data_IF_528476481968
#
_entry.id   IF_528476481968
#
_cell.length_a   1.000
_cell.length_b   1.000
_cell.length_c   1.000
_cell.angle_alpha   90.00
_cell.angle_beta   90.00
_cell.angle_gamma   90.00
#
_symmetry.space_group_name_H-M   'P 1'
#
loop_
_entity.id
_entity.type
_entity.pdbx_description
1 polymer ?
#
# COMPACT_ATOMS: atom_id res chain seq x y z
N UNK A 1 15.33 34.05 1.92
CA UNK A 1 14.14 34.95 2.17
C UNK A 1 13.21 34.87 1.05
N UNK A 2 12.22 34.72 0.56
CA UNK A 2 11.51 34.95 -0.54
C UNK A 2 11.26 36.51 0.11
N UNK A 3 10.42 37.33 -0.55
CA UNK A 3 10.12 38.78 -0.14
C UNK A 3 8.10 38.81 -0.34
N UNK A 4 7.90 39.39 0.19
CA UNK A 4 6.35 39.83 -0.15
C UNK A 4 5.90 39.68 -0.95
N UNK A 5 6.83 40.60 -1.72
CA UNK A 5 6.53 40.75 -3.90
C UNK A 5 6.59 39.88 -4.57
N UNK A 6 7.48 38.75 -4.00
CA UNK A 6 7.88 37.34 -4.88
C UNK A 6 6.28 36.44 -4.40
N UNK A 7 5.88 37.07 -3.21
CA UNK A 7 4.29 36.09 -2.63
C UNK A 7 3.05 36.72 -3.40
N UNK A 8 3.62 37.99 -3.52
CA UNK A 8 2.00 38.53 -4.53
C UNK A 8 2.07 38.27 -5.39
N UNK A 9 3.44 38.53 -6.28
CA UNK A 9 3.87 38.62 -7.46
C UNK A 9 3.38 36.58 -7.87
N UNK A 10 3.87 35.69 -7.25
CA UNK A 10 3.33 33.94 -7.73
C UNK A 10 1.54 34.10 -7.11
N UNK A 11 1.11 34.99 -6.46
CA UNK A 11 -0.15 34.96 -6.16
C UNK A 11 -1.07 34.95 -7.43
N UNK A 12 -0.63 36.42 -8.10
CA UNK A 12 -1.45 37.25 -8.97
C UNK A 12 -1.10 35.96 -10.60
N UNK A 13 -0.07 35.57 -10.37
CA UNK A 13 0.48 34.42 -11.73
C UNK A 13 -0.44 33.00 -11.81
N UNK A 14 -0.50 32.48 -10.12
CA UNK A 14 -1.62 31.74 -10.00
C UNK A 14 -3.34 31.59 -10.54
N UNK A 15 -3.83 33.42 -10.09
CA UNK A 15 -4.69 33.39 -10.40
C UNK A 15 -5.23 33.74 -11.82
N UNK A 16 -4.42 34.50 -12.13
CA UNK A 16 -4.48 34.86 -14.09
C UNK A 16 -4.25 32.67 -14.56
N UNK A 17 -3.58 32.09 -14.54
CA UNK A 17 -3.39 30.56 -14.95
C UNK A 17 -4.47 29.96 -14.90
N UNK A 18 -5.73 30.03 -13.70
CA UNK A 18 -6.33 29.76 -13.00
C UNK A 18 -7.53 29.87 -13.54
N UNK A 19 -8.03 31.62 -14.18
CA UNK A 19 -8.69 32.59 -15.27
C UNK A 19 -8.45 31.76 -16.55
N UNK A 20 -7.22 31.78 -17.20
CA UNK A 20 -7.00 31.59 -17.89
C UNK A 20 -6.98 29.86 -18.74
N UNK A 21 -6.17 29.25 -17.94
CA UNK A 21 -5.75 28.07 -18.13
C UNK A 21 -7.16 26.88 -18.82
N UNK A 22 -6.79 26.28 -19.97
CA UNK A 22 -7.68 25.35 -20.58
C UNK A 22 -7.67 23.99 -19.67
N UNK A 23 -7.42 24.17 -18.50
CA UNK A 23 -7.59 22.89 -17.83
C UNK A 23 -8.48 23.01 -16.56
N UNK A 24 -9.47 22.01 -16.08
CA UNK A 24 -10.54 22.63 -14.83
C UNK A 24 -9.78 22.97 -14.15
N UNK A 25 -10.22 24.14 -13.17
CA UNK A 25 -9.35 24.66 -12.27
C UNK A 25 -10.32 25.29 -10.86
N UNK A 26 -10.10 25.41 -10.19
CA UNK A 26 -11.18 25.07 -8.82
C UNK A 26 -10.18 26.01 -7.66
N UNK A 27 -10.89 26.82 -7.38
CA UNK A 27 -10.13 27.63 -5.61
C UNK A 27 -11.15 27.31 -4.67
N UNK A 28 -10.67 26.36 -3.41
CA UNK A 28 -11.77 25.66 -2.54
C UNK A 28 -10.69 26.03 -1.19
N UNK A 29 -12.16 25.85 -0.14
CA UNK A 29 -11.56 26.15 1.29
C UNK A 29 -10.89 25.34 1.74
N UNK A 30 -10.01 25.34 2.99
CA UNK A 30 -9.57 24.13 3.53
C UNK A 30 -10.47 22.68 3.88
N UNK A 31 -11.87 23.39 3.63
CA UNK A 31 -12.95 22.29 4.63
C UNK A 31 -13.06 21.85 2.64
N UNK A 32 -13.20 21.98 1.19
CA UNK A 32 -13.09 21.50 0.28
C UNK A 32 -15.04 22.41 -0.02
N UNK A 33 -14.90 23.80 0.25
CA UNK A 33 -15.99 24.70 -0.57
C UNK A 33 -15.60 25.37 -1.44
N UNK A 34 -16.16 25.36 -2.43
CA UNK A 34 -16.13 26.36 -3.50
C UNK A 34 -15.95 27.50 -3.61
N UNK A 35 -14.77 28.52 -4.02
CA UNK A 35 -14.84 29.88 -3.69
C UNK A 35 -15.08 30.38 -5.68
N UNK A 36 -14.35 29.89 -5.78
CA UNK A 36 -14.21 29.69 -7.87
C UNK A 36 -13.77 28.80 -8.48
N UNK A 37 -14.75 29.06 -9.75
CA UNK A 37 -14.27 27.40 -10.71
C UNK A 37 -14.14 28.48 -12.10
N UNK A 38 -12.66 27.63 -13.28
CA UNK A 38 -12.72 28.34 -14.49
C UNK A 38 -14.19 27.68 -15.18
N UNK A 39 -13.96 28.54 -16.70
CA UNK A 39 -14.80 27.58 -17.79
C UNK A 39 -14.26 26.42 -17.94
N UNK A 40 -13.32 25.91 -17.67
CA UNK A 40 -13.01 24.47 -18.57
C UNK A 40 -13.58 23.44 -17.17
N UNK A 41 -13.74 23.94 -15.82
CA UNK A 41 -14.14 23.23 -14.79
C UNK A 41 -15.63 23.42 -14.95
N UNK A 42 -16.55 24.52 -15.44
CA UNK A 42 -18.20 24.89 -16.28
C UNK A 42 -18.35 23.32 -16.46
N UNK A 43 -17.56 23.90 -17.99
CA UNK A 43 -17.88 22.50 -19.22
C UNK A 43 -17.65 21.50 -18.71
N UNK A 44 -16.74 21.10 -17.87
CA UNK A 44 -16.10 19.55 -17.69
C UNK A 44 -17.29 19.18 -17.05
N UNK A 45 -18.16 19.56 -15.72
CA UNK A 45 -18.85 19.44 -15.15
C UNK A 45 -20.60 19.57 -15.84
N UNK A 46 -20.66 20.20 -16.60
CA UNK A 46 -21.90 20.78 -17.12
C UNK A 46 -22.36 21.75 -16.14
N UNK A 47 -21.63 22.54 -15.41
CA UNK A 47 -22.76 23.16 -14.14
C UNK A 47 -22.51 24.55 -14.37
N UNK A 48 -23.52 25.21 -14.15
CA UNK A 48 -23.55 26.65 -13.94
C UNK A 48 -22.44 26.86 -12.81
N UNK A 49 -21.44 28.20 -13.00
CA UNK A 49 -20.83 28.22 -11.85
C UNK A 49 -21.59 29.13 -10.45
N UNK A 50 -22.51 29.65 -10.99
CA UNK A 50 -23.11 30.78 -9.96
C UNK A 50 -24.18 29.86 -8.67
N UNK A 51 -23.96 27.93 -9.01
CA UNK A 51 -24.73 27.11 -8.53
C UNK A 51 -23.63 26.44 -7.90
N UNK A 52 -22.11 26.10 -9.00
CA UNK A 52 -21.12 25.60 -7.87
C UNK A 52 -20.64 25.93 -6.48
N UNK A 53 -20.18 27.57 -6.63
CA UNK A 53 -19.70 28.12 -5.79
C UNK A 53 -20.89 28.60 -4.32
N UNK A 54 -19.87 28.42 -3.28
CA UNK A 54 -20.39 27.87 -1.54
C UNK A 54 -20.86 26.68 -1.74
N UNK A 55 -20.83 25.57 -2.63
CA UNK A 55 -20.74 23.95 -2.40
C UNK A 55 -19.51 23.19 -1.76
N UNK A 56 -19.58 22.31 -1.84
CA UNK A 56 -18.21 21.39 -1.88
C UNK A 56 -17.83 20.66 -3.19
N UNK A 57 -16.68 20.55 -2.99
CA UNK A 57 -16.20 20.00 -4.15
C UNK A 57 -16.48 18.52 -4.26
N UNK A 58 -16.69 17.86 -2.61
CA UNK A 58 -16.76 16.26 -2.82
C UNK A 58 -18.23 15.96 -3.59
N UNK A 59 -19.08 17.18 -3.57
CA UNK A 59 -20.67 16.93 -4.33
C UNK A 59 -20.27 16.53 -5.77
N UNK A 60 -19.17 16.84 -6.46
CA UNK A 60 -18.85 16.93 -7.85
C UNK A 60 -17.87 15.63 -8.54
N UNK A 61 -17.24 14.84 -7.45
CA UNK A 61 -16.51 13.38 -7.74
C UNK A 61 -16.92 12.63 -7.45
N UNK A 62 -16.31 11.66 -7.43
CA UNK A 62 -17.25 9.89 -7.16
C UNK A 62 -16.80 10.00 -6.17
N UNK A 63 -15.64 9.84 -5.57
CA UNK A 63 -14.86 9.68 -4.54
C UNK A 63 -14.98 10.84 -2.94
N UNK A 64 -16.10 11.33 -3.31
CA UNK A 64 -16.09 12.73 -2.55
C UNK A 64 -15.39 12.84 -0.73
N UNK A 65 -16.24 11.66 -0.14
CA UNK A 65 -15.47 11.39 0.62
C UNK A 65 -13.93 11.08 1.03
N UNK A 66 -13.50 10.24 -0.07
CA UNK A 66 -11.52 10.73 0.30
C UNK A 66 -11.00 12.19 -0.32
N UNK A 67 -11.78 12.59 -1.40
CA UNK A 67 -11.54 13.90 -1.74
C UNK A 67 -11.55 15.03 -0.61
N UNK A 68 -12.45 15.02 -0.09
CA UNK A 68 -12.61 15.56 1.58
C UNK A 68 -11.45 15.64 2.66
N UNK A 69 -11.02 14.49 2.49
CA UNK A 69 -10.21 13.90 3.66
C UNK A 69 -8.80 14.47 3.14
N UNK A 70 -8.49 14.57 1.33
CA UNK A 70 -7.17 14.55 1.24
C UNK A 70 -7.10 16.21 1.17
N UNK A 71 -8.51 16.80 1.16
CA UNK A 71 -7.77 18.56 1.02
C UNK A 71 -7.65 19.02 2.73
N UNK A 72 -8.26 18.09 3.71
CA UNK A 72 -8.58 18.33 5.01
C UNK A 72 -6.52 17.96 5.09
N UNK A 73 -6.35 16.86 5.02
CA UNK A 73 -4.84 16.67 5.27
C UNK A 73 -4.24 17.67 4.62
N UNK A 74 -3.94 18.33 3.90
CA UNK A 74 -3.27 19.47 2.69
C UNK A 74 -3.26 20.51 4.10
N UNK A 75 -4.10 20.76 4.42
CA UNK A 75 -4.27 21.99 5.68
C UNK A 75 -3.16 21.98 6.75
N UNK A 76 -3.05 20.18 7.21
CA UNK A 76 -2.18 19.81 8.57
C UNK A 76 -0.94 19.38 8.16
N UNK A 77 -0.17 19.36 6.92
CA UNK A 77 1.41 19.15 6.47
C UNK A 77 1.60 19.29 5.14
N UNK A 78 1.10 18.87 4.40
CA UNK A 78 1.14 18.67 2.82
C UNK A 78 0.86 20.01 1.71
N UNK A 79 1.86 20.46 1.59
CA UNK A 79 2.02 21.75 0.58
C UNK A 79 1.05 21.26 -0.77
N UNK A 80 1.12 20.01 -1.40
CA UNK A 80 0.47 19.77 -2.40
C UNK A 80 0.17 18.01 -2.58
N UNK A 81 -0.74 17.70 -2.96
CA UNK A 81 -1.17 16.54 -3.16
C UNK A 81 -1.98 16.12 -4.84
N UNK A 82 -1.39 14.99 -5.06
CA UNK A 82 -1.90 14.12 -6.34
C UNK A 82 -3.09 13.30 -6.37
N UNK A 83 -3.94 13.02 -6.95
CA UNK A 83 -4.91 11.78 -7.03
C UNK A 83 -5.37 11.43 -8.41
N UNK A 84 -6.48 10.35 -8.69
CA UNK A 84 -7.56 10.26 -9.14
C UNK A 84 -8.76 9.87 -8.88
N UNK A 85 -9.75 10.42 -9.58
CA UNK A 85 -10.94 10.46 -9.17
C UNK A 85 -11.50 10.70 -10.49
N UNK A 86 -12.63 10.53 -9.94
CA UNK A 86 -13.85 10.93 -11.76
C UNK A 86 -14.59 12.30 -11.28
N UNK A 87 -15.04 12.99 -12.41
CA UNK A 87 -15.86 13.90 -12.22
C UNK A 87 -17.55 13.28 -12.38
N UNK A 88 -18.21 13.57 -11.65
CA UNK A 88 -20.04 13.15 -11.57
C UNK A 88 -20.53 14.08 -11.97
N UNK A 89 -21.04 13.40 -13.16
CA UNK A 89 -21.71 14.44 -14.53
C UNK A 89 -22.65 13.88 -14.73
N UNK A 90 -24.44 14.19 -13.79
CA UNK A 90 -25.47 13.67 -14.52
C UNK A 90 -25.66 12.02 -14.08
N UNK A 91 -25.34 11.18 -15.14
CA UNK A 91 -25.18 9.33 -14.97
C UNK A 91 -23.73 9.15 -15.86
N UNK A 92 -23.00 10.72 -15.73
CA UNK A 92 -21.76 9.71 -16.26
C UNK A 92 -20.81 10.39 -15.35
N UNK A 93 -19.76 9.34 -15.48
CA UNK A 93 -18.58 9.90 -14.85
C UNK A 93 -17.15 9.88 -15.68
N UNK A 94 -16.40 11.32 -15.73
CA UNK A 94 -15.27 11.26 -16.42
C UNK A 94 -14.11 11.53 -15.70
N UNK A 95 -13.45 10.39 -16.16
CA UNK A 95 -12.12 9.76 -15.54
C UNK A 95 -10.99 11.12 -15.59
N UNK A 96 -10.48 11.61 -14.03
CA UNK A 96 -9.52 12.53 -14.65
C UNK A 96 -8.37 12.68 -12.71
N UNK A 97 -7.39 13.37 -13.58
CA UNK A 97 -6.20 13.24 -12.08
C UNK A 97 -5.71 14.47 -11.75
N UNK A 98 -6.43 14.87 -10.25
CA UNK A 98 -6.62 16.06 -9.27
C UNK A 98 -5.45 16.26 -8.50
N UNK A 99 -4.99 17.57 -9.01
CA UNK A 99 -3.84 17.81 -8.20
C UNK A 99 -4.36 18.97 -7.53
N UNK A 100 -4.01 19.17 -6.44
CA UNK A 100 -4.65 20.07 -5.41
C UNK A 100 -3.25 20.88 -4.41
N UNK A 101 -3.07 22.17 -4.55
CA UNK A 101 -1.74 22.88 -3.90
C UNK A 101 -2.65 23.52 -2.45
N UNK A 102 -1.70 23.34 -1.42
CA UNK A 102 -1.95 24.55 0.08
C UNK A 102 -1.75 25.84 -0.71
N UNK A 103 -1.65 26.68 -0.64
CA UNK A 103 -1.94 27.81 -0.30
C UNK A 103 -2.11 28.51 1.28
N UNK A 104 -1.00 29.07 2.10
CA UNK A 104 -0.98 29.35 3.48
C UNK A 104 -1.46 31.12 3.37
N UNK A 105 -2.01 31.49 3.96
CA UNK A 105 -2.30 33.05 4.16
C UNK A 105 -1.02 33.82 4.09
N UNK A 106 -0.02 33.63 4.39
CA UNK A 106 1.09 33.85 4.69
C UNK A 106 2.20 34.41 2.96
N UNK A 107 1.19 33.50 2.12
CA UNK A 107 2.25 34.13 0.94
C UNK A 107 0.45 34.32 -0.40
N UNK A 108 -0.98 34.31 0.43
CA UNK A 108 -2.13 35.12 -0.79
C UNK A 108 -2.79 36.47 0.24
N UNK A 109 -2.02 36.92 1.24
CA UNK A 109 -2.68 37.74 2.06
C UNK A 109 -3.73 38.18 2.85
N UNK A 110 -4.80 36.92 2.72
CA UNK A 110 -5.92 37.04 3.22
C UNK A 110 -6.60 35.80 3.95
N UNK A 111 -6.37 35.18 3.23
CA UNK A 111 -7.52 33.35 3.52
C UNK A 111 -5.95 32.32 3.32
N UNK A 112 -6.48 30.99 4.22
CA UNK A 112 -6.10 29.67 3.15
C UNK A 112 -7.16 29.15 2.13
N UNK A 113 -6.24 28.93 0.96
CA UNK A 113 -7.29 28.52 -0.04
C UNK A 113 -6.27 27.32 -0.33
N UNK A 114 -7.01 26.63 -1.04
CA UNK A 114 -6.44 25.22 -2.02
C UNK A 114 -6.57 25.57 -3.40
N UNK A 115 -6.19 25.50 -4.44
CA UNK A 115 -5.81 25.46 -5.67
C UNK A 115 -5.91 23.96 -6.29
N UNK A 116 -7.61 23.53 -6.77
CA UNK A 116 -7.11 21.90 -7.76
C UNK A 116 -7.38 22.08 -9.20
N UNK A 117 -6.39 21.56 -9.24
CA UNK A 117 -6.28 21.25 -11.18
C UNK A 117 -6.70 20.21 -11.59
N UNK A 118 -7.39 19.92 -12.55
CA UNK A 118 -7.74 18.47 -12.99
C UNK A 118 -7.78 18.30 -14.46
N UNK A 119 -6.95 16.95 -14.58
CA UNK A 119 -6.22 16.69 -16.35
C UNK A 119 -6.94 15.55 -16.25
N UNK A 120 -8.45 15.58 -17.16
CA UNK A 120 -9.50 15.20 -17.78
C UNK A 120 -8.96 14.07 -18.74
N UNK A 121 -9.02 12.32 -18.33
CA UNK A 121 -8.89 11.65 -19.43
C UNK A 121 -10.02 11.61 -20.39
N UNK A 122 -10.13 12.05 -21.60
CA UNK A 122 -11.31 11.86 -22.55
C UNK A 122 -10.65 12.07 -23.62
N UNK A 123 -10.82 11.01 -24.90
CA UNK A 123 -10.93 11.19 -26.26
C UNK A 123 -10.96 12.51 -27.38
N UNK A 124 -9.59 12.17 -27.82
CA UNK A 124 -9.28 13.08 -29.00
C UNK A 124 -8.89 12.08 -29.80
N UNK A 125 -8.98 11.57 -31.44
CA UNK A 125 -8.23 11.09 -32.45
C UNK A 125 -7.14 12.15 -32.69
N UNK A 126 -5.84 11.72 -33.18
CA UNK A 126 -4.66 12.34 -33.63
C UNK A 126 -3.61 12.53 -32.68
N UNK A 127 -2.36 11.82 -32.37
CA UNK A 127 -1.42 11.64 -31.95
C UNK A 127 -0.62 10.65 -31.99
N UNK A 128 -0.59 10.33 -33.06
CA UNK A 128 0.32 9.02 -33.63
C UNK A 128 1.87 9.37 -33.21
N UNK A 129 2.63 9.39 -32.45
CA UNK A 129 3.76 9.63 -31.97
C UNK A 129 4.17 9.39 -30.08
N UNK A 130 3.07 8.51 -29.53
CA UNK A 130 3.02 8.41 -28.01
C UNK A 130 2.18 6.69 -27.90
N UNK A 131 2.68 6.04 -28.59
CA UNK A 131 1.47 4.82 -28.88
C UNK A 131 2.64 3.64 -28.35
N UNK A 132 3.65 3.39 -27.47
CA UNK A 132 4.45 2.30 -27.49
C UNK A 132 4.06 2.06 -25.94
N UNK A 133 3.89 3.32 -24.99
CA UNK A 133 4.11 2.90 -23.70
C UNK A 133 2.82 2.94 -22.88
N UNK A 134 1.38 2.57 -23.75
CA UNK A 134 0.52 2.03 -23.16
C UNK A 134 -0.41 0.81 -23.14
N UNK A 135 0.49 0.08 -24.17
CA UNK A 135 -0.43 -1.09 -24.60
C UNK A 135 -0.06 -2.85 -23.08
N UNK A 136 0.85 -2.46 -22.50
CA UNK A 136 1.18 -3.08 -21.34
C UNK A 136 1.03 -3.45 -19.97
N UNK A 137 -0.91 -3.34 -20.03
CA UNK A 137 -1.34 -3.32 -18.87
C UNK A 137 -3.03 -3.59 -19.46
N UNK A 138 -2.79 -4.89 -20.40
CA UNK A 138 -3.41 -6.19 -20.06
C UNK A 138 -3.17 -7.51 -19.84
N UNK A 139 -3.60 -7.87 -18.29
CA UNK A 139 -3.19 -9.33 -17.56
C UNK A 139 -3.05 -10.43 -18.73
N UNK A 140 -1.43 -10.57 -18.64
CA UNK A 140 -1.24 -11.44 -19.78
C UNK A 140 -1.71 -12.92 -19.32
N UNK A 141 -2.61 -13.10 -20.30
CA UNK A 141 -3.70 -14.76 -19.63
C UNK A 141 -3.46 -15.48 -18.44
N UNK A 142 -3.98 -14.49 -17.31
CA UNK A 142 -3.59 -14.97 -15.83
C UNK A 142 -3.43 -16.51 -15.86
N UNK A 143 -2.06 -17.02 -15.73
CA UNK A 143 -2.08 -18.88 -15.55
C UNK A 143 -2.36 -19.14 -14.49
N UNK A 144 -2.40 -18.29 -13.07
CA UNK A 144 -2.55 -18.59 -11.47
C UNK A 144 -4.03 -17.88 -11.12
N UNK A 145 -5.21 -19.01 -11.07
CA UNK A 145 -6.25 -18.62 -11.42
C UNK A 145 -6.13 -17.76 -9.49
N UNK A 146 -7.51 -17.11 -9.52
CA UNK A 146 -7.39 -16.28 -8.36
C UNK A 146 -8.00 -17.13 -6.95
N UNK A 147 -9.03 -17.97 -7.62
CA UNK A 147 -10.16 -19.11 -7.00
C UNK A 147 -9.48 -20.12 -6.55
N UNK A 148 -8.20 -20.60 -6.60
CA UNK A 148 -7.49 -21.79 -6.42
C UNK A 148 -6.45 -21.36 -5.42
N UNK A 149 -5.79 -22.74 -4.83
CA UNK A 149 -4.82 -22.29 -4.11
C UNK A 149 -3.19 -22.58 -5.25
N UNK A 150 -2.21 -22.06 -4.92
CA UNK A 150 -1.12 -22.05 -5.80
C UNK A 150 -0.52 -23.19 -5.39
N UNK A 151 -0.08 -23.78 -6.40
CA UNK A 151 0.48 -25.27 -6.54
C UNK A 151 2.13 -25.40 -6.43
N UNK A 152 2.48 -26.15 -5.88
CA UNK A 152 4.14 -26.43 -6.34
C UNK A 152 4.15 -26.40 -7.57
N UNK A 153 3.54 -27.20 -8.80
CA UNK A 153 3.41 -27.51 -10.12
C UNK A 153 3.52 -26.23 -10.97
N UNK A 154 2.52 -25.02 -9.99
CA UNK A 154 2.67 -23.58 -10.84
C UNK A 154 4.10 -22.81 -11.23
N UNK A 155 4.65 -23.18 -10.53
CA UNK A 155 6.47 -22.60 -10.51
C UNK A 155 6.94 -22.84 -11.88
N UNK A 156 7.10 -24.18 -12.25
CA UNK A 156 7.89 -24.52 -13.51
C UNK A 156 6.58 -23.61 -14.73
N UNK A 157 5.80 -23.86 -14.13
CA UNK A 157 4.76 -22.65 -15.50
C UNK A 157 5.10 -21.50 -15.51
N UNK A 158 5.32 -20.69 -14.42
CA UNK A 158 4.95 -19.58 -14.37
C UNK A 158 6.56 -19.40 -14.70
N UNK A 159 7.97 -20.17 -14.24
CA UNK A 159 9.22 -19.80 -14.90
C UNK A 159 9.07 -19.67 -16.37
N UNK A 160 8.26 -20.90 -16.90
CA UNK A 160 8.27 -20.84 -18.49
C UNK A 160 7.85 -19.58 -18.94
N UNK A 161 6.76 -19.15 -18.25
CA UNK A 161 6.08 -17.99 -18.70
C UNK A 161 6.98 -16.57 -18.98
N UNK A 162 7.36 -16.62 -17.77
CA UNK A 162 8.94 -15.21 -17.55
C UNK A 162 10.37 -15.60 -17.95
N UNK A 163 10.23 -16.83 -18.95
CA UNK A 163 11.56 -17.36 -19.90
C UNK A 163 13.07 -16.86 -19.10
N UNK A 164 12.47 -17.36 -17.30
CA UNK A 164 13.78 -17.03 -16.21
C UNK A 164 14.36 -18.35 -16.00
N UNK A 165 15.69 -18.09 -15.44
CA UNK A 165 16.40 -19.45 -15.17
C UNK A 165 15.71 -20.13 -13.67
N UNK A 166 15.41 -21.28 -13.26
CA UNK A 166 15.30 -21.30 -11.65
C UNK A 166 16.30 -20.89 -10.50
N UNK A 167 17.10 -20.22 -10.94
CA UNK A 167 18.00 -19.76 -10.02
C UNK A 167 17.36 -18.49 -9.80
N UNK A 168 17.38 -17.88 -10.57
CA UNK A 168 17.35 -16.22 -11.16
C UNK A 168 15.06 -16.16 -10.57
N UNK A 169 14.18 -16.95 -10.07
CA UNK A 169 12.95 -17.14 -9.79
C UNK A 169 13.32 -17.67 -8.51
N UNK A 170 14.36 -18.44 -7.92
CA UNK A 170 14.43 -18.45 -6.70
C UNK A 170 14.80 -17.37 -5.63
N UNK A 171 15.89 -16.71 -6.51
CA UNK A 171 16.01 -15.12 -6.14
C UNK A 171 15.03 -14.45 -5.98
N UNK A 172 14.25 -14.15 -7.16
CA UNK A 172 12.68 -13.06 -7.08
C UNK A 172 11.82 -13.46 -6.04
N UNK A 173 11.82 -14.88 -5.71
CA UNK A 173 10.88 -15.39 -4.71
C UNK A 173 11.20 -15.43 -3.00
N UNK A 174 12.61 -15.11 -3.30
CA UNK A 174 13.69 -15.05 -1.76
C UNK A 174 13.56 -16.67 -1.37
N UNK A 175 13.64 -17.74 -2.16
CA UNK A 175 13.53 -18.91 -1.70
C UNK A 175 14.95 -19.72 -2.37
N UNK A 176 14.91 -20.69 -1.00
CA UNK A 176 16.14 -21.85 -1.43
C UNK A 176 15.83 -22.57 -2.68
N UNK A 177 16.82 -22.97 -3.40
CA UNK A 177 17.34 -23.93 -4.46
C UNK A 177 16.49 -25.56 -3.13
N UNK A 178 16.57 -25.48 -2.11
CA UNK A 178 16.51 -26.44 -1.31
C UNK A 178 14.72 -26.86 -1.38
N UNK A 179 14.00 -25.50 -0.93
CA UNK A 179 12.58 -25.33 -1.33
C UNK A 179 12.12 -25.74 -2.46
N UNK A 180 12.68 -25.08 -3.50
CA UNK A 180 12.09 -25.25 -5.30
C UNK A 180 12.28 -26.91 -5.35
N UNK A 181 13.08 -27.45 -5.01
CA UNK A 181 13.70 -29.06 -5.59
C UNK A 181 12.26 -30.21 -4.41
N UNK A 182 12.42 -29.28 -3.19
CA UNK A 182 11.06 -29.73 -2.70
C UNK A 182 9.75 -30.47 -2.97
N UNK A 183 9.09 -29.02 -3.79
CA UNK A 183 8.05 -28.79 -4.31
C UNK A 183 8.12 -29.05 -5.40
N UNK A 184 8.95 -29.32 -6.33
CA UNK A 184 9.05 -29.94 -7.44
C UNK A 184 8.84 -31.55 -7.40
N UNK A 185 9.20 -31.94 -6.19
CA UNK A 185 9.14 -33.33 -5.94
C UNK A 185 7.33 -33.71 -5.55
N UNK A 186 6.68 -32.56 -4.87
CA UNK A 186 5.26 -32.70 -5.23
C UNK A 186 4.67 -31.60 -5.12
N UNK A 187 4.50 -31.92 -6.75
CA UNK A 187 3.81 -30.80 -7.66
C UNK A 187 2.13 -30.45 -7.41
N UNK A 188 1.88 -31.68 -6.82
CA UNK A 188 0.24 -31.43 -6.35
C UNK A 188 -0.17 -30.33 -4.31
N UNK A 189 1.27 -30.57 -3.99
CA UNK A 189 1.01 -30.15 -2.80
C UNK A 189 0.91 -27.94 -2.96
N UNK A 190 -0.40 -27.68 -2.02
CA UNK A 190 -0.42 -26.01 -2.32
C UNK A 190 1.00 -25.45 -1.18
N UNK A 191 1.26 -24.71 -1.78
CA UNK A 191 2.68 -23.83 -0.95
C UNK A 191 1.94 -22.97 0.25
N UNK A 192 2.85 -23.25 1.00
CA UNK A 192 2.22 -22.87 2.34
C UNK A 192 2.89 -21.51 2.88
N UNK A 193 3.73 -21.04 2.07
CA UNK A 193 4.42 -19.57 2.14
C UNK A 193 3.37 -18.51 1.77
N UNK A 194 2.59 -17.43 2.26
CA UNK A 194 1.69 -16.83 1.99
C UNK A 194 2.71 -15.66 1.18
N UNK A 195 3.70 -15.02 1.84
CA UNK A 195 4.18 -14.09 0.98
C UNK A 195 5.00 -14.74 -0.56
N UNK A 196 4.98 -16.07 -0.53
CA UNK A 196 5.39 -16.14 -1.81
C UNK A 196 4.40 -16.70 -2.82
N UNK A 197 2.88 -17.19 -2.29
CA UNK A 197 2.00 -17.13 -3.03
C UNK A 197 1.48 -16.00 -4.14
N UNK A 198 1.30 -15.04 -2.54
CA UNK A 198 1.10 -13.61 -3.04
C UNK A 198 2.16 -12.80 -4.28
N UNK A 199 3.85 -13.51 -3.94
CA UNK A 199 4.60 -12.80 -5.05
C UNK A 199 4.21 -13.42 -6.39
N UNK A 200 3.77 -14.75 -6.25
CA UNK A 200 3.89 -15.75 -7.66
C UNK A 200 2.24 -14.76 -8.33
N UNK A 201 1.60 -14.15 -7.27
CA UNK A 201 0.30 -13.99 -8.40
C UNK A 201 1.06 -12.25 -8.62
N UNK A 202 1.52 -11.90 -8.28
CA UNK A 202 1.89 -10.68 -8.55
C UNK A 202 3.00 -10.39 -9.82
N UNK A 203 3.97 -11.30 -9.67
CA UNK A 203 4.68 -12.05 -10.87
C UNK A 203 3.78 -12.62 -11.87
N UNK A 204 3.06 -12.98 -11.92
CA UNK A 204 1.59 -13.65 -13.07
C UNK A 204 0.80 -12.40 -13.75
N UNK A 205 0.68 -11.35 -12.62
CA UNK A 205 -0.07 -10.26 -13.27
C UNK A 205 0.84 -9.35 -13.94
N UNK A 206 2.21 -9.02 -13.52
CA UNK A 206 3.04 -7.67 -13.62
C UNK A 206 4.63 -8.55 -14.22
N UNK A 207 4.91 -9.47 -14.73
CA UNK A 207 6.02 -9.80 -15.11
C UNK A 207 7.16 -9.03 -15.14
N UNK A 208 7.33 -7.96 -15.45
CA UNK A 208 8.58 -7.00 -15.43
C UNK A 208 8.95 -6.56 -13.72
N UNK A 209 7.99 -7.39 -12.54
CA UNK A 209 8.67 -7.05 -11.67
C UNK A 209 9.87 -7.79 -11.05
N UNK A 210 11.13 -8.03 -11.61
CA UNK A 210 12.37 -8.41 -11.49
C UNK A 210 13.22 -8.24 -10.74
N UNK A 211 12.84 -7.58 -8.94
CA UNK A 211 13.59 -6.83 -8.32
C UNK A 211 14.19 -7.64 -7.13
N UNK A 212 15.08 -6.91 -6.57
CA UNK A 212 16.05 -7.98 -5.05
C UNK A 212 16.04 -7.30 -4.17
N UNK A 213 15.15 -8.34 -2.98
CA UNK A 213 15.11 -7.70 -1.64
C UNK A 213 15.21 -6.75 -1.08
N UNK A 214 14.03 -5.65 -0.83
CA UNK A 214 13.98 -4.76 0.17
C UNK A 214 13.54 -5.00 1.34
N UNK A 215 13.53 -3.78 2.49
CA UNK A 215 13.31 -4.27 3.69
C UNK A 215 11.89 -3.34 4.05
N UNK A 216 10.71 -4.31 4.79
CA UNK A 216 9.95 -3.74 5.16
C UNK A 216 9.84 -1.98 5.53
N UNK A 217 10.03 -1.54 5.93
CA UNK A 217 10.80 -0.29 6.61
C UNK A 217 10.76 0.67 5.39
N UNK A 218 11.06 0.72 4.28
CA UNK A 218 11.57 1.35 3.06
C UNK A 218 10.13 1.18 2.55
N UNK A 219 9.63 0.11 2.29
CA UNK A 219 8.10 0.19 1.65
C UNK A 219 6.84 0.73 2.68
N UNK A 220 6.98 0.99 3.59
CA UNK A 220 6.04 1.91 4.90
C UNK A 220 6.52 3.05 5.00
N UNK A 221 7.99 3.68 4.62
CA UNK A 221 8.25 4.60 3.79
C UNK A 221 7.37 5.46 2.88
N UNK A 222 7.71 4.74 1.96
CA UNK A 222 7.36 4.62 0.42
C UNK A 222 5.16 4.90 0.57
N UNK A 223 5.12 4.07 0.88
CA UNK A 223 3.08 4.03 0.78
C UNK A 223 2.63 5.37 1.51
N UNK A 224 3.66 5.94 2.83
CA UNK A 224 3.55 6.64 3.51
C UNK A 224 3.63 7.95 1.99
N UNK A 225 4.76 8.30 1.81
CA UNK A 225 5.29 9.11 1.12
C UNK A 225 4.43 9.30 -0.47
N UNK A 226 4.50 8.76 -1.21
CA UNK A 226 3.62 8.55 -2.55
C UNK A 226 2.22 7.92 -2.81
N UNK A 227 1.84 7.35 -1.40
CA UNK A 227 0.40 6.69 -1.68
C UNK A 227 -0.54 7.59 -0.90
N UNK A 228 -0.10 8.04 0.66
CA UNK A 228 -0.59 8.45 1.99
C UNK A 228 -1.23 7.32 2.64
N UNK A 229 -0.88 6.19 2.25
CA UNK A 229 -1.04 5.27 3.11
C UNK A 229 -0.39 5.00 4.16
N UNK A 230 -0.76 5.50 5.51
CA UNK A 230 0.03 5.03 6.92
C UNK A 230 -0.56 3.98 7.30
N UNK A 231 0.04 2.56 7.64
CA UNK A 231 0.09 1.25 7.99
C UNK A 231 1.04 1.23 9.39
N UNK A 232 0.48 0.05 10.19
CA UNK A 232 1.38 0.06 11.14
C UNK A 232 2.47 -1.32 10.52
N UNK A 233 3.56 -1.45 11.31
CA UNK A 233 4.26 -2.67 11.01
C UNK A 233 3.30 -4.24 11.53
N UNK A 234 2.28 -3.86 11.94
CA UNK A 234 1.27 -4.95 12.52
C UNK A 234 0.41 -5.18 11.01
N UNK A 235 0.01 -3.92 10.45
CA UNK A 235 -0.74 -4.01 9.13
C UNK A 235 0.16 -4.23 8.08
N UNK A 236 1.30 -4.11 7.94
CA UNK A 236 2.28 -4.29 6.44
C UNK A 236 2.95 -5.33 6.55
N UNK A 237 2.43 -6.14 7.95
CA UNK A 237 3.00 -7.94 8.24
C UNK A 237 1.81 -8.43 7.32
N UNK A 238 0.66 -8.16 7.61
CA UNK A 238 -0.44 -8.79 7.04
C UNK A 238 -0.60 -8.96 5.96
N UNK A 239 -0.37 -7.39 5.01
CA UNK A 239 -0.21 -7.38 3.66
C UNK A 239 1.26 -8.05 3.16
N UNK A 240 2.01 -8.77 3.64
CA UNK A 240 3.31 -9.05 3.49
C UNK A 240 2.93 -10.76 3.54
N UNK A 241 1.53 -11.53 3.77
CA UNK A 241 1.63 -12.44 4.08
C UNK A 241 2.22 -12.77 5.53
N UNK A 242 2.22 -12.09 6.29
CA UNK A 242 3.47 -12.85 7.72
C UNK A 242 2.33 -12.47 8.59
N UNK A 243 2.98 -13.21 9.88
CA UNK A 243 2.17 -13.21 11.00
C UNK A 243 2.37 -11.92 11.71
N UNK A 244 1.56 -11.23 12.37
CA UNK A 244 1.36 -10.01 13.28
C UNK A 244 2.62 -9.80 14.02
N UNK A 245 3.73 -11.00 14.61
CA UNK A 245 4.59 -11.15 15.63
C UNK A 245 5.95 -10.79 14.29
N UNK A 246 6.01 -10.94 13.18
CA UNK A 246 7.11 -10.40 12.45
C UNK A 246 6.73 -8.83 12.15
N UNK A 247 5.78 -8.36 12.68
CA UNK A 247 5.71 -6.84 12.13
C UNK A 247 5.76 -6.35 13.44
N UNK A 248 5.77 -6.86 14.58
CA UNK A 248 6.75 -6.43 15.87
C UNK A 248 7.89 -6.34 15.73
N UNK A 249 8.27 -7.37 15.11
CA UNK A 249 9.83 -7.81 15.54
C UNK A 249 10.54 -6.88 13.97
N UNK A 250 10.05 -6.34 12.99
CA UNK A 250 10.65 -5.20 12.01
C UNK A 250 10.90 -4.10 12.52
N UNK A 251 9.61 -3.63 13.49
CA UNK A 251 9.47 -2.11 14.44
C UNK A 251 10.37 -2.50 15.42
N UNK A 252 11.34 -3.48 15.80
CA UNK A 252 12.60 -3.35 16.37
C UNK A 252 13.40 -3.55 15.75
N UNK A 253 13.68 -3.21 14.49
CA UNK A 253 14.84 -3.91 13.25
C UNK A 253 15.54 -4.77 13.39
N UNK A 254 14.76 -5.79 13.46
CA UNK A 254 14.66 -7.00 13.17
C UNK A 254 14.23 -7.46 11.88
N UNK A 255 15.24 -8.19 10.73
CA UNK A 255 15.08 -8.37 9.53
C UNK A 255 13.72 -9.37 9.21
N UNK A 256 13.28 -8.83 8.38
CA UNK A 256 11.98 -9.80 7.41
C UNK A 256 12.98 -10.86 6.81
N UNK A 257 12.21 -11.84 6.72
CA UNK A 257 12.16 -13.37 5.89
C UNK A 257 12.95 -13.02 4.67
N UNK A 258 13.80 -13.59 4.13
CA UNK A 258 14.07 -13.58 3.04
C UNK A 258 12.60 -13.64 1.31
N UNK A 259 11.64 -14.23 1.58
CA UNK A 259 10.29 -14.33 0.66
C UNK A 259 9.56 -13.01 0.69
N UNK A 260 9.09 -12.54 2.33
CA UNK A 260 9.08 -11.00 2.90
C UNK A 260 9.62 -10.06 1.62
N UNK A 261 11.02 -10.11 1.86
CA UNK A 261 12.12 -9.16 1.44
C UNK A 261 11.76 -9.21 0.03
N UNK A 262 11.98 -10.20 -1.16
CA UNK A 262 11.59 -10.55 -2.17
C UNK A 262 10.42 -9.66 -2.87
N UNK A 263 9.25 -10.14 -2.14
CA UNK A 263 7.87 -9.38 -2.18
C UNK A 263 7.87 -7.97 -2.31
N UNK A 264 8.75 -7.48 -0.86
CA UNK A 264 8.89 -6.17 -0.30
C UNK A 264 9.53 -5.38 -1.82
N UNK A 265 10.21 -5.78 -2.63
CA UNK A 265 11.11 -4.92 -3.49
C UNK A 265 10.01 -4.77 -4.64
N UNK A 266 9.43 -5.74 -4.73
CA UNK A 266 8.16 -5.66 -5.83
C UNK A 266 7.19 -4.91 -6.02
N UNK A 267 6.63 -4.59 -4.42
CA UNK A 267 6.11 -3.85 -3.73
C UNK A 267 6.37 -2.39 -4.06
N UNK A 268 7.82 -2.27 -3.48
CA UNK A 268 8.11 -0.69 -3.46
C UNK A 268 8.58 -0.38 -4.65
N UNK A 269 8.39 -1.34 -6.01
CA UNK A 269 9.24 -0.91 -6.98
C UNK A 269 7.95 -0.25 -7.73
N UNK A 270 6.51 -0.97 -7.55
CA UNK A 270 4.90 -0.44 -8.05
C UNK A 270 4.85 0.97 -7.28
N UNK A 271 5.33 0.78 -5.88
CA UNK A 271 4.75 2.09 -5.73
C UNK A 271 5.75 3.47 -5.62
N UNK A 272 6.80 2.99 -6.46
CA UNK A 272 7.80 3.99 -6.83
C UNK A 272 7.53 3.99 -8.84
N UNK A 273 7.63 3.33 -9.67
CA UNK A 273 7.72 3.29 -10.81
C UNK A 273 6.27 3.29 -11.53
N UNK A 274 5.58 2.59 -11.00
CA UNK A 274 3.96 2.51 -11.64
C UNK A 274 3.19 2.85 -11.16
N UNK A 275 2.19 3.14 -11.78
CA UNK A 275 0.70 4.33 -12.40
C UNK A 275 0.14 3.47 -10.35
N UNK A 276 -0.58 4.17 -10.00
CA UNK A 276 -1.37 3.90 -8.69
C UNK A 276 -2.38 2.53 -9.03
N UNK A 277 -2.98 2.41 -10.38
CA UNK A 277 -3.31 0.78 -10.62
C UNK A 277 -2.69 -0.49 -10.36
N UNK A 278 -1.59 -0.36 -10.57
CA UNK A 278 -0.97 -1.42 -10.46
C UNK A 278 -0.99 -2.00 -9.04
N UNK A 279 -1.08 -0.73 -7.95
CA UNK A 279 -0.98 -1.25 -6.26
C UNK A 279 -2.26 -1.61 -6.32
N UNK A 280 -3.18 -1.00 -7.09
CA UNK A 280 -4.93 -1.30 -6.75
C UNK A 280 -4.94 -3.48 -7.29
N UNK A 281 -4.12 -3.45 -8.33
CA UNK A 281 -3.79 -5.23 -8.17
C UNK A 281 -3.46 -5.81 -7.73
N UNK A 282 -2.78 -5.35 -6.52
CA UNK A 282 -2.02 -6.11 -5.52
C UNK A 282 -3.22 -6.11 -4.79
N UNK A 283 -3.73 -5.24 -4.11
CA UNK A 283 -4.54 -4.75 -2.72
C UNK A 283 -5.50 -5.80 -3.23
N UNK A 284 -6.16 -6.17 -4.50
CA UNK A 284 -7.13 -7.07 -5.25
C UNK A 284 -6.75 -8.51 -4.92
N UNK A 285 -5.29 -8.87 -5.57
CA UNK A 285 -4.59 -9.82 -5.02
C UNK A 285 -4.66 -10.50 -3.82
N UNK A 286 -4.64 -9.72 -2.64
CA UNK A 286 -4.69 -9.83 -1.50
C UNK A 286 -5.32 -10.35 -0.66
N UNK A 287 -6.83 -9.63 -1.59
CA UNK A 287 -7.89 -9.61 -1.12
C UNK A 287 -8.59 -11.01 -1.05
N UNK A 288 -8.47 -11.55 -2.32
CA UNK A 288 -8.81 -12.83 -3.18
C UNK A 288 -8.21 -13.77 -2.25
N UNK A 289 -6.93 -13.56 -1.80
CA UNK A 289 -6.01 -14.79 -1.21
C UNK A 289 -6.87 -14.74 0.41
N UNK A 290 -7.01 -13.78 0.89
CA UNK A 290 -7.91 -13.38 2.15
C UNK A 290 -9.23 -14.20 2.21
N UNK A 291 -9.72 -14.07 1.36
CA UNK A 291 -11.60 -14.41 0.58
C UNK A 291 -11.01 -16.19 1.07
N UNK A 292 -10.06 -16.75 0.07
CA UNK A 292 -9.73 -18.03 -0.20
C UNK A 292 -9.54 -18.78 0.91
N UNK A 293 -8.11 -18.16 1.89
CA UNK A 293 -8.33 -18.44 3.50
C UNK A 293 -9.17 -17.99 4.43
N UNK A 294 -10.72 -17.86 3.83
CA UNK A 294 -11.58 -17.11 4.85
C UNK A 294 -11.08 -16.45 5.86
N UNK A 295 -9.77 -15.50 5.97
CA UNK A 295 -9.33 -14.12 6.54
C UNK A 295 -10.35 -13.05 6.32
N UNK A 296 -10.94 -12.40 7.61
CA UNK A 296 -11.40 -11.17 7.36
C UNK A 296 -10.68 -10.38 7.47
N UNK A 297 -10.38 -9.70 6.52
CA UNK A 297 -9.36 -8.95 6.01
C UNK A 297 -10.09 -7.37 6.24
N UNK A 298 -11.46 -7.23 7.04
CA UNK A 298 -11.37 -5.89 7.49
C UNK A 298 -11.97 -5.54 8.84
N UNK A 299 -12.10 -6.58 9.55
CA UNK A 299 -12.11 -6.88 11.38
C UNK A 299 -10.86 -7.26 11.75
N UNK A 300 -9.98 -8.27 11.58
CA UNK A 300 -8.67 -8.68 11.97
C UNK A 300 -7.71 -8.40 11.56
N UNK A 301 -7.15 -8.03 10.51
CA UNK A 301 -6.04 -7.51 9.91
C UNK A 301 -4.96 -8.63 10.32
N UNK A 302 -5.17 -9.98 10.14
CA UNK A 302 -4.61 -11.16 10.35
C UNK A 302 -4.82 -12.49 10.00
N UNK A 303 -3.21 -13.34 9.43
CA UNK A 303 -3.90 -14.53 8.98
C UNK A 303 -4.22 -15.58 10.49
N UNK A 304 -4.27 -15.23 11.41
CA UNK A 304 -4.58 -16.33 12.33
C UNK A 304 -6.01 -15.91 12.11
N UNK A 305 -6.99 -17.13 11.23
CA UNK A 305 -8.08 -18.05 12.06
C UNK A 305 -8.15 -17.89 13.32
N UNK A 306 -9.83 -17.09 13.42
CA UNK A 306 -10.25 -17.28 14.42
C UNK A 306 -10.50 -18.63 14.98
N UNK A 307 -10.11 -18.82 15.91
CA UNK A 307 -10.27 -20.24 17.22
C UNK A 307 -11.61 -20.95 17.38
N UNK A 308 -12.69 -20.12 16.97
CA UNK A 308 -13.73 -19.99 17.04
C UNK A 308 -14.62 -20.62 16.74
N UNK A 309 -14.28 -21.63 16.07
CA UNK A 309 -15.29 -22.96 15.70
C UNK A 309 -15.23 -24.52 16.59
N UNK A 310 -14.59 -24.11 17.65
CA UNK A 310 -14.72 -25.25 18.24
C UNK A 310 -15.27 -25.05 20.09
N UNK A 311 -16.87 -25.08 19.21
CA UNK A 311 -17.93 -25.61 20.26
C UNK A 311 -17.47 -26.37 21.48
N UNK A 312 -17.53 -25.72 23.12
CA UNK A 312 -17.19 -26.24 23.91
C UNK A 312 -18.03 -27.43 24.09
N UNK A 313 -18.53 -28.68 23.61
CA UNK A 313 -19.20 -29.94 24.58
C UNK A 313 -19.78 -29.76 25.68
N UNK A 314 -20.77 -29.77 26.50
CA UNK A 314 -20.88 -29.54 27.76
C UNK A 314 -21.11 -31.00 27.96
N UNK A 315 -19.99 -31.80 28.56
CA UNK A 315 -19.98 -32.92 29.15
C UNK A 315 -19.60 -32.68 30.58
N UNK A 316 -20.80 -32.36 31.44
CA UNK A 316 -21.30 -31.98 32.79
C UNK A 316 -21.75 -33.31 33.07
N UNK A 317 -20.86 -34.46 33.21
CA UNK A 317 -21.27 -35.32 34.15
C UNK A 317 -20.15 -36.63 33.90
N UNK A 318 -19.43 -36.49 34.78
CA UNK A 318 -18.97 -37.57 35.48
C UNK A 318 -18.03 -37.63 36.98
N UNK A 319 -19.16 -38.26 38.02
CA UNK A 319 -17.78 -38.10 39.57
C UNK A 319 -16.70 -39.07 40.18
N UNK A 320 -15.89 -38.10 40.21
CA UNK A 320 -14.85 -39.22 41.79
C UNK A 320 -14.26 -40.46 41.51
N UNK A 321 -13.07 -40.33 41.04
CA UNK A 321 -12.20 -41.32 42.10
C UNK A 321 -11.01 -40.55 42.33
N UNK A 322 -10.21 -40.74 43.95
CA UNK A 322 -9.04 -40.50 44.29
C UNK A 322 -8.02 -41.37 43.66
N UNK A 323 -6.61 -40.52 43.24
CA UNK A 323 -5.17 -40.94 43.91
C UNK A 323 -4.24 -39.55 43.66
N UNK A 324 -3.53 -39.59 45.02
CA UNK A 324 -2.89 -38.17 44.61
C UNK A 324 -1.43 -38.27 44.00
N UNK A 325 -0.55 -37.40 43.69
CA UNK A 325 0.95 -37.24 44.64
C UNK A 325 1.34 -36.01 44.01
N UNK A 326 1.62 -35.57 45.30
CA UNK A 326 2.53 -34.51 45.19
C UNK A 326 3.50 -33.26 44.37
N UNK A 327 3.24 -32.18 44.65
CA UNK A 327 4.67 -31.32 44.15
C UNK A 327 6.05 -30.97 44.83
N UNK A 328 6.86 -30.68 44.05
CA UNK A 328 7.66 -30.00 44.95
C UNK A 328 8.16 -29.01 43.58
N UNK A 329 7.95 -27.26 43.44
CA UNK A 329 9.01 -26.39 44.44
C UNK A 329 10.19 -26.01 43.71
N UNK A 330 9.94 -24.69 43.45
CA UNK A 330 11.38 -24.08 42.90
C UNK A 330 12.45 -23.77 43.73
N UNK A 331 13.77 -23.97 42.87
CA UNK A 331 14.55 -23.30 43.76
C UNK A 331 15.60 -22.84 42.81
N UNK A 332 16.93 -22.04 43.06
CA UNK A 332 17.34 -20.77 43.11
C UNK A 332 18.44 -20.30 42.04
N UNK A 333 19.02 -18.81 41.44
CA UNK A 333 19.88 -18.24 41.27
C UNK A 333 21.16 -18.23 42.82
N UNK A 334 21.94 -18.48 41.88
CA UNK A 334 23.18 -17.44 43.22
C UNK A 334 24.27 -16.41 42.09
N UNK A 335 24.04 -15.32 43.48
CA UNK A 335 25.13 -14.25 43.41
C UNK A 335 25.78 -14.48 45.17
N UNK A 336 27.03 -14.02 45.14
CA UNK A 336 28.07 -13.32 44.68
C UNK A 336 29.54 -13.57 45.78
N UNK A 337 30.32 -12.59 45.00
CA UNK A 337 31.26 -12.67 46.27
C UNK A 337 32.67 -13.02 46.85
N UNK A 338 33.75 -12.91 46.79
CA UNK A 338 35.21 -13.39 47.07
C UNK A 338 36.51 -13.34 46.52
N UNK A 339 37.10 -12.09 47.48
CA UNK A 339 38.50 -11.26 47.01
C UNK A 339 39.38 -11.94 48.56
N UNK A 340 40.80 -11.54 48.29
CA UNK A 340 41.55 -10.03 47.16
C UNK A 340 42.71 -10.59 46.44
N UNK A 341 44.14 -10.51 46.80
CA UNK A 341 45.09 -9.44 46.57
C UNK A 341 46.50 -10.05 46.47
N UNK A 342 46.75 -9.41 44.92
CA UNK A 342 48.24 -9.39 45.20
C UNK A 342 49.31 -10.42 45.51
N UNK A 343 50.21 -10.28 44.23
CA UNK A 343 51.98 -9.87 43.72
C UNK A 343 52.41 -9.96 42.63
N UNK A 344 53.46 -9.91 41.60
CA UNK A 344 54.39 -8.91 42.22
C UNK A 344 55.87 -9.53 41.89
N UNK A 345 56.49 -9.83 40.82
CA UNK A 345 57.72 -9.80 39.69
C UNK A 345 57.62 -9.87 38.62
N UNK A 346 57.83 -9.44 37.31
CA UNK A 346 59.40 -8.40 36.90
C UNK A 346 60.59 -9.48 36.49
N UNK A 347 61.17 -9.25 35.58
CA UNK A 347 61.86 -10.05 34.41
C UNK A 347 61.29 -10.57 33.31
N UNK A 348 61.90 -11.29 32.15
CA UNK A 348 63.33 -10.52 31.89
C UNK A 348 63.13 -9.67 30.99
#
# INVERSE_FOLDING_TARGET
MASLNDATRISSLLDIAMQQGDQPAFEVSPQGVIWYLNQAASEALRLNPQQAVNTRLSNYVVDGLMTQRRLEALNQGSQSETWRDAWRRDQETISCEITAFFIPASVAGERHRIIVLAKNYDLSPGGEDAVDGLKEIQPSKALLRSDKPVLAGDLERLREKLQISTNRLCELLGISMVSWYTWRKTPQTPISSRSVVLHLRLLDAMPELAQLGAQPADLQEALRAHLGISLTFSDLAFWMGADRRSGYAWGRGYPASDPVRALTASLLYIVLNKPREAWWCYQTLLEQQAELEKVNFASTRSWATSRSDVQPSDDRNRSDTNVGVTSPAKRPRPRALGTVPRSGKRRS
#
